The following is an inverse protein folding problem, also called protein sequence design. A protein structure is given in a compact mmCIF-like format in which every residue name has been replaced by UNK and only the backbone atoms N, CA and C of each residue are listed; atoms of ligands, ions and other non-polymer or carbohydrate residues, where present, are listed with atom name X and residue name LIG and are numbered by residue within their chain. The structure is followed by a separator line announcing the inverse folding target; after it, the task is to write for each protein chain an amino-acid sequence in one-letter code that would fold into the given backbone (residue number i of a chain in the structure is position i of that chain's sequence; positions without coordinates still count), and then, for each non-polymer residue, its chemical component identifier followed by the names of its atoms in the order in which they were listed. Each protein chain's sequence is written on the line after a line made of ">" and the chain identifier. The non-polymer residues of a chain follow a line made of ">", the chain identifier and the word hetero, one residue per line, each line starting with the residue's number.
data_IF_929456988415
#
_entry.id   IF_929456988415
#
_cell.length_a   1.000
_cell.length_b   1.000
_cell.length_c   1.000
_cell.angle_alpha   90.00
_cell.angle_beta   90.00
_cell.angle_gamma   90.00
#
_symmetry.space_group_name_H-M   'P 1'
#
loop_
_entity.id
_entity.type
_entity.pdbx_description
1 polymer ?
#
# COMPACT_ATOMS: atom_id res chain seq x y z
N UNK A 1 12.61 18.72 8.84
CA UNK A 1 11.96 18.41 9.95
C UNK A 1 11.50 16.94 9.25
N UNK A 2 11.30 15.91 10.04
CA UNK A 2 10.45 14.75 9.40
C UNK A 2 9.42 14.82 9.98
N UNK A 3 8.06 14.17 9.01
CA UNK A 3 6.75 13.85 9.10
C UNK A 3 6.90 12.95 10.07
N UNK A 4 6.90 12.70 11.38
CA UNK A 4 6.47 11.65 12.67
C UNK A 4 5.25 11.81 12.05
N UNK A 5 3.98 11.18 11.88
CA UNK A 5 2.52 11.11 12.44
C UNK A 5 2.63 9.36 12.77
N UNK A 6 2.41 9.17 14.18
CA UNK A 6 1.44 8.11 14.58
C UNK A 6 2.87 7.63 15.57
N UNK A 7 2.58 7.58 16.74
CA UNK A 7 3.06 7.53 18.20
C UNK A 7 3.21 5.79 18.05
N UNK A 8 3.19 5.36 17.12
CA UNK A 8 2.65 3.49 17.20
C UNK A 8 3.68 2.74 16.60
N UNK A 9 4.86 3.54 16.10
CA UNK A 9 6.21 2.70 15.83
C UNK A 9 7.13 2.52 16.97
N UNK A 10 6.75 1.72 17.75
CA UNK A 10 7.40 0.25 18.59
C UNK A 10 8.69 -0.30 18.09
N UNK A 11 9.94 0.16 17.58
CA UNK A 11 10.75 -0.61 16.87
C UNK A 11 10.89 -2.11 17.56
N UNK A 12 9.56 -2.83 16.96
CA UNK A 12 10.05 -4.24 17.55
C UNK A 12 11.76 -4.27 17.13
N UNK A 13 11.92 -4.82 17.62
CA UNK A 13 13.70 -5.94 17.86
C UNK A 13 13.32 -7.64 17.77
N UNK A 14 13.62 -8.59 16.49
CA UNK A 14 13.45 -9.98 16.79
C UNK A 14 14.63 -10.60 16.90
N UNK A 15 14.49 -11.36 17.38
CA UNK A 15 15.58 -12.68 17.58
C UNK A 15 15.75 -13.44 15.91
N UNK A 16 17.05 -13.73 15.68
CA UNK A 16 17.18 -13.99 13.89
C UNK A 16 16.48 -15.58 14.02
N UNK A 17 16.27 -16.32 14.91
CA UNK A 17 15.32 -17.93 15.06
C UNK A 17 13.91 -17.30 15.23
N UNK A 18 13.19 -16.24 14.73
CA UNK A 18 12.22 -16.08 15.21
C UNK A 18 11.33 -17.11 14.71
N UNK A 19 10.19 -17.57 14.74
CA UNK A 19 9.06 -18.27 14.31
C UNK A 19 7.76 -17.43 14.28
N UNK A 20 6.75 -17.48 12.85
CA UNK A 20 5.44 -17.55 13.30
C UNK A 20 4.77 -18.20 13.14
N UNK A 21 4.11 -18.84 14.19
CA UNK A 21 2.97 -19.55 14.51
C UNK A 21 1.91 -19.00 13.58
N UNK A 22 1.08 -19.89 13.03
CA UNK A 22 -0.09 -19.79 11.98
C UNK A 22 -1.11 -20.61 12.17
N UNK A 23 -2.50 -20.19 13.30
CA UNK A 23 -3.59 -20.84 13.26
C UNK A 23 -4.91 -20.63 12.27
N UNK A 24 -5.25 -21.55 11.57
CA UNK A 24 -6.70 -21.37 11.22
C UNK A 24 -7.79 -22.27 11.47
N UNK A 25 -8.93 -21.27 11.67
CA UNK A 25 -10.33 -21.27 11.82
C UNK A 25 -11.60 -21.12 11.60
N UNK A 26 -12.60 -21.75 11.04
CA UNK A 26 -13.68 -21.45 10.41
C UNK A 26 -14.52 -21.50 11.50
N UNK A 27 -15.52 -20.27 10.50
CA UNK A 27 -17.21 -19.78 11.75
C UNK A 27 -18.00 -20.38 10.95
N UNK A 28 -18.50 -21.32 11.84
CA UNK A 28 -20.21 -21.53 11.19
C UNK A 28 -21.10 -20.70 11.93
N UNK A 29 -21.60 -20.10 12.38
CA UNK A 29 -22.62 -19.10 12.91
C UNK A 29 -21.83 -18.93 13.77
N UNK A 30 -22.41 -19.30 15.00
CA UNK A 30 -21.63 -19.03 16.56
C UNK A 30 -20.20 -20.03 16.67
N UNK A 31 -20.52 -20.96 16.14
CA UNK A 31 -19.62 -22.23 15.86
C UNK A 31 -17.80 -22.02 15.74
N UNK A 32 -16.95 -22.03 16.60
CA UNK A 32 -15.54 -21.94 15.94
C UNK A 32 -14.91 -23.35 15.92
N UNK A 33 -14.54 -24.02 14.52
CA UNK A 33 -13.61 -24.91 14.28
C UNK A 33 -12.09 -24.88 14.26
N UNK A 34 -11.23 -25.57 15.43
CA UNK A 34 -9.71 -25.33 14.56
C UNK A 34 -9.91 -26.15 13.24
N UNK A 35 -9.00 -25.47 12.38
CA UNK A 35 -8.73 -26.50 11.05
C UNK A 35 -7.49 -27.03 10.85
N UNK A 36 -6.49 -26.06 11.48
CA UNK A 36 -5.04 -26.48 11.23
C UNK A 36 -3.96 -25.39 11.79
N UNK A 37 -2.64 -25.63 12.23
CA UNK A 37 -1.72 -24.68 11.81
C UNK A 37 -0.60 -25.23 11.52
N UNK A 38 0.02 -24.28 11.43
CA UNK A 38 1.77 -24.27 10.94
C UNK A 38 2.87 -22.77 11.23
N UNK A 39 4.35 -23.40 11.04
CA UNK A 39 4.84 -22.30 11.52
C UNK A 39 6.06 -21.98 10.17
N UNK A 40 5.69 -20.51 10.09
CA UNK A 40 6.93 -20.06 8.86
C UNK A 40 8.24 -19.58 9.62
N UNK A 41 9.51 -19.47 9.27
CA UNK A 41 10.43 -19.06 9.29
C UNK A 41 10.46 -17.03 9.24
N UNK A 42 11.12 -16.29 10.32
CA UNK A 42 11.02 -15.43 10.74
C UNK A 42 9.73 -14.86 11.17
N UNK A 43 9.68 -13.49 11.43
CA UNK A 43 8.74 -12.29 11.86
C UNK A 43 7.67 -11.47 10.43
N UNK A 44 6.80 -10.98 11.01
CA UNK A 44 6.03 -10.37 10.19
C UNK A 44 6.04 -8.79 8.95
N UNK A 45 7.90 -8.32 10.25
CA UNK A 45 8.28 -7.34 10.02
C UNK A 45 8.24 -6.50 11.06
N UNK A 46 8.59 -5.34 11.12
CA UNK A 46 9.18 -4.39 12.06
C UNK A 46 7.99 -2.98 12.11
N UNK A 47 7.44 -2.88 11.09
CA UNK A 47 6.02 -2.23 10.82
C UNK A 47 5.01 -2.27 11.01
N UNK A 48 4.35 -2.17 12.62
CA UNK A 48 2.94 -3.21 12.62
C UNK A 48 1.98 -2.47 12.08
N UNK A 49 2.18 -1.28 11.00
CA UNK A 49 0.92 -0.74 10.25
C UNK A 49 1.31 -1.67 8.59
N UNK A 50 2.11 -2.42 8.44
CA UNK A 50 2.57 -3.58 7.20
C UNK A 50 2.01 -4.92 7.48
N UNK A 51 1.60 -5.04 8.70
CA UNK A 51 1.69 -6.67 9.13
C UNK A 51 0.42 -7.08 8.47
N UNK A 52 -1.14 -6.63 8.24
CA UNK A 52 -2.25 -6.58 7.51
C UNK A 52 -1.40 -7.36 5.96
N UNK A 53 -1.19 -6.55 4.97
CA UNK A 53 -0.31 -6.87 3.99
C UNK A 53 0.41 -8.21 4.08
N UNK A 54 1.11 -8.50 5.10
CA UNK A 54 1.86 -9.72 5.02
C UNK A 54 1.15 -11.42 4.64
N UNK A 55 0.22 -11.22 4.66
CA UNK A 55 -0.88 -12.66 4.92
C UNK A 55 -1.41 -12.28 3.89
N UNK A 56 -2.17 -13.49 3.14
CA UNK A 56 -3.11 -13.59 2.08
C UNK A 56 -3.47 -15.15 2.20
N UNK A 57 -4.82 -15.50 1.62
CA UNK A 57 -5.08 -16.44 1.48
C UNK A 57 -5.78 -16.32 0.13
N UNK A 58 -5.14 -17.28 -1.10
CA UNK A 58 -5.82 -17.31 -2.40
C UNK A 58 -6.20 -18.68 -2.97
N UNK A 59 -7.36 -19.40 -3.65
CA UNK A 59 -7.04 -20.99 -3.69
C UNK A 59 -6.98 -21.71 -2.73
N UNK A 60 -6.92 -21.39 -1.58
CA UNK A 60 -6.61 -22.30 -0.19
C UNK A 60 -5.15 -22.22 0.24
N UNK A 61 -4.49 -21.43 -0.49
CA UNK A 61 -3.13 -21.27 -0.55
C UNK A 61 -2.43 -20.00 0.34
N UNK A 62 -2.45 -19.94 1.68
CA UNK A 62 -1.87 -19.11 2.46
C UNK A 62 -0.63 -18.75 2.03
N UNK A 63 -0.39 -17.66 2.03
CA UNK A 63 1.17 -17.29 0.88
C UNK A 63 1.18 -15.76 2.69
N UNK A 64 2.52 -15.86 3.25
CA UNK A 64 3.38 -15.02 3.71
C UNK A 64 4.66 -15.03 3.49
N UNK A 65 4.78 -13.43 3.53
CA UNK A 65 5.69 -13.17 3.76
C UNK A 65 6.19 -12.48 5.37
N UNK A 66 7.39 -13.28 5.46
CA UNK A 66 8.51 -13.26 7.03
C UNK A 66 9.79 -11.98 6.23
N UNK A 67 10.48 -12.03 7.41
CA UNK A 67 11.63 -11.43 7.28
C UNK A 67 12.39 -12.64 8.80
N UNK A 68 13.72 -12.45 8.51
CA UNK A 68 14.63 -13.29 9.12
C UNK A 68 15.87 -12.19 9.54
N UNK A 69 15.30 -11.34 10.10
CA UNK A 69 16.51 -9.94 10.32
C UNK A 69 16.46 -9.68 11.70
N UNK A 70 17.07 -9.44 12.42
CA UNK A 70 17.11 -9.12 13.63
C UNK A 70 16.22 -7.56 13.87
N UNK A 71 16.68 -6.54 13.26
CA UNK A 71 16.38 -5.24 13.10
C UNK A 71 16.17 -4.86 11.69
N UNK A 72 14.85 -3.80 11.77
CA UNK A 72 14.62 -3.55 10.19
C UNK A 72 14.95 -2.31 10.93
N UNK A 73 15.26 -1.44 8.92
CA UNK A 73 15.19 -0.02 9.04
C UNK A 73 14.94 1.24 9.95
N UNK A 74 13.61 0.70 9.99
CA UNK A 74 13.20 2.08 10.98
C UNK A 74 13.95 1.99 12.51
N UNK A 75 14.69 2.84 12.36
CA UNK A 75 16.11 3.24 14.01
C UNK A 75 17.82 3.85 13.40
N UNK A 76 17.45 3.29 11.58
CA UNK A 76 18.84 3.74 11.46
C UNK A 76 18.97 5.59 11.24
N UNK A 77 19.85 6.02 11.62
CA UNK A 77 19.75 7.55 11.21
C UNK A 77 20.69 7.25 9.33
N UNK A 78 19.98 8.61 8.51
CA UNK A 78 19.51 8.30 7.08
C UNK A 78 21.05 8.61 6.38
N UNK A 79 22.29 8.14 7.19
CA UNK A 79 23.96 8.52 6.99
C UNK A 79 24.61 7.63 6.69
N UNK A 80 24.46 6.18 7.40
CA UNK A 80 24.96 5.02 7.44
C UNK A 80 24.34 3.88 6.38
N UNK A 81 23.83 4.17 5.60
CA UNK A 81 23.65 3.17 4.15
C UNK A 81 24.82 2.33 4.15
N UNK A 82 25.03 1.42 4.56
CA UNK A 82 25.86 0.28 4.13
C UNK A 82 24.41 -0.60 2.80
N UNK A 83 24.77 0.39 1.51
CA UNK A 83 24.05 -0.32 1.21
C UNK A 83 24.53 -1.87 0.34
N UNK A 84 23.74 -2.95 -0.05
CA UNK A 84 24.51 -4.60 -0.14
C UNK A 84 23.86 -5.51 0.54
N UNK A 85 23.09 -5.29 1.49
CA UNK A 85 22.77 -6.81 2.29
C UNK A 85 21.54 -6.83 1.72
N UNK A 86 20.97 -7.66 1.10
CA UNK A 86 20.05 -8.62 0.40
C UNK A 86 18.77 -8.78 1.52
N UNK A 87 17.64 -8.18 1.30
CA UNK A 87 16.10 -8.42 1.71
C UNK A 87 16.66 -9.57 2.76
N UNK A 88 16.04 -10.21 3.99
CA UNK A 88 15.94 -10.81 4.36
C UNK A 88 14.37 -11.81 4.45
N UNK A 89 13.94 -10.93 3.70
CA UNK A 89 12.45 -11.46 3.28
C UNK A 89 12.55 -13.29 2.24
N UNK A 90 11.19 -13.48 3.10
CA UNK A 90 10.87 -14.71 2.68
C UNK A 90 9.39 -15.22 2.52
N UNK A 91 9.02 -15.19 1.27
CA UNK A 91 7.86 -15.47 0.83
C UNK A 91 7.58 -17.02 1.36
N UNK A 92 6.76 -17.41 1.96
CA UNK A 92 6.08 -19.23 2.29
C UNK A 92 4.48 -19.26 2.04
N UNK A 93 4.30 -20.44 0.66
CA UNK A 93 3.08 -20.47 0.70
C UNK A 93 2.71 -21.95 1.66
N UNK A 94 1.72 -21.95 2.40
CA UNK A 94 1.13 -23.11 2.92
C UNK A 94 -0.04 -23.41 2.40
N UNK A 95 0.10 -24.47 2.64
CA UNK A 95 -1.71 -25.51 2.63
C UNK A 95 -2.21 -26.05 3.08
N UNK A 96 -3.26 -25.90 4.11
CA UNK A 96 -4.28 -27.09 4.56
C UNK A 96 -4.15 -28.55 3.73
N UNK A 97 -3.37 -29.32 4.50
CA UNK A 97 -3.17 -31.14 3.84
C UNK A 97 -4.10 -31.55 3.96
N UNK A 98 -5.85 -30.72 4.92
CA UNK A 98 -7.16 -31.19 4.98
C UNK A 98 -7.12 -33.08 5.85
N UNK A 99 -5.70 -33.14 6.44
CA UNK A 99 -5.57 -34.27 7.21
C UNK A 99 -4.47 -33.67 8.36
N UNK A 100 -4.55 -34.17 9.55
CA UNK A 100 -4.01 -33.90 10.79
C UNK A 100 -3.79 -32.42 10.99
N UNK A 101 -5.00 -31.90 10.98
CA UNK A 101 -4.82 -30.11 11.42
C UNK A 101 -3.50 -29.50 10.90
N UNK A 102 -2.96 -29.49 9.92
CA UNK A 102 -1.46 -28.78 9.36
C UNK A 102 -1.59 -28.33 8.31
N UNK A 103 -0.72 -26.78 8.07
CA UNK A 103 -0.73 -25.96 7.46
C UNK A 103 0.44 -26.61 6.86
N UNK A 104 0.77 -27.16 5.72
CA UNK A 104 1.96 -27.96 5.48
C UNK A 104 2.37 -26.74 4.10
N UNK A 105 4.24 -26.59 4.20
CA UNK A 105 4.46 -25.80 3.42
C UNK A 105 4.36 -26.28 1.61
N UNK A 106 4.39 -25.54 0.93
CA UNK A 106 4.35 -25.88 -0.28
C UNK A 106 5.73 -25.24 -1.20
N UNK A 107 5.96 -23.72 -0.81
CA UNK A 107 7.11 -23.12 -1.50
C UNK A 107 7.90 -22.67 -0.50
N UNK A 108 8.95 -22.11 -0.77
CA UNK A 108 9.37 -21.52 -0.07
C UNK A 108 10.38 -20.04 -1.31
N UNK A 109 9.95 -19.05 -1.55
CA UNK A 109 10.76 -18.07 -2.16
C UNK A 109 11.24 -16.91 -1.13
N UNK A 110 13.20 -16.66 -1.06
CA UNK A 110 13.92 -15.89 -0.67
C UNK A 110 13.55 -14.92 -1.68
N UNK A 111 13.10 -13.49 -1.27
CA UNK A 111 13.29 -12.60 -2.26
C UNK A 111 14.29 -11.73 -2.16
N UNK A 112 15.50 -11.99 -2.99
CA UNK A 112 16.62 -11.52 -3.49
C UNK A 112 16.85 -10.19 -4.57
N UNK A 113 15.99 -9.27 -4.22
CA UNK A 113 15.60 -8.14 -5.03
C UNK A 113 16.88 -7.49 -5.37
N UNK A 114 17.42 -6.91 -6.73
CA UNK A 114 18.27 -6.55 -7.34
C UNK A 114 18.59 -5.24 -8.36
N UNK A 115 19.04 -4.28 -8.34
CA UNK A 115 19.00 -3.08 -9.08
C UNK A 115 20.36 -2.66 -9.70
N UNK A 116 20.49 -2.09 -10.61
CA UNK A 116 22.24 -1.81 -10.59
C UNK A 116 22.64 -0.63 -9.60
N UNK A 117 22.03 -0.44 -8.28
CA UNK A 117 22.63 0.03 -7.34
C UNK A 117 22.58 -0.87 -6.38
N UNK A 118 22.25 -2.26 -6.59
CA UNK A 118 22.79 -3.34 -5.69
C UNK A 118 21.22 -4.15 -5.09
N UNK A 119 21.45 -4.84 -4.23
CA UNK A 119 20.25 -5.27 -3.78
C UNK A 119 19.78 -4.13 -2.96
N UNK A 120 18.42 -4.95 -3.08
CA UNK A 120 17.40 -3.69 -2.25
C UNK A 120 16.14 -4.83 -1.19
N UNK A 121 15.85 -4.02 -0.16
CA UNK A 121 15.20 -4.39 1.10
C UNK A 121 13.89 -3.73 0.40
N UNK A 122 13.32 -4.80 0.84
CA UNK A 122 11.16 -5.33 0.55
C UNK A 122 10.62 -4.00 1.44
N UNK A 123 9.74 -3.12 1.13
CA UNK A 123 9.03 -2.43 2.30
C UNK A 123 7.72 -2.87 2.50
N UNK A 124 7.17 -3.57 1.30
CA UNK A 124 5.88 -4.09 1.51
C UNK A 124 5.73 -4.92 0.23
N UNK A 125 4.36 -6.23 0.42
CA UNK A 125 3.93 -6.79 -0.64
C UNK A 125 2.29 -6.52 -0.24
N UNK A 126 1.82 -6.49 -1.80
CA UNK A 126 0.85 -6.38 -2.08
C UNK A 126 0.26 -7.75 -2.76
N UNK A 127 -0.43 -8.60 -2.35
CA UNK A 127 -1.20 -9.88 -2.64
C UNK A 127 -2.28 -9.42 -3.87
N UNK A 128 -2.46 -10.07 -5.30
CA UNK A 128 -3.54 -9.38 -6.44
C UNK A 128 -3.66 -11.01 -6.79
N UNK A 129 -4.40 -12.12 -6.50
CA UNK A 129 -5.19 -13.37 -6.99
C UNK A 129 -3.55 -14.27 -7.39
N UNK A 130 -3.26 -13.99 -8.22
CA UNK A 130 -2.40 -15.17 -8.81
C UNK A 130 -0.76 -14.40 -8.82
N UNK A 131 -0.66 -13.19 -8.16
CA UNK A 131 0.24 -12.46 -8.51
C UNK A 131 0.64 -11.54 -6.78
N UNK A 132 1.57 -11.36 -6.66
CA UNK A 132 2.29 -10.28 -5.51
C UNK A 132 2.88 -9.28 -5.85
N UNK A 133 2.83 -7.98 -5.41
CA UNK A 133 3.96 -7.06 -6.04
C UNK A 133 4.79 -6.67 -5.00
N UNK A 134 6.11 -6.54 -4.98
CA UNK A 134 6.96 -6.50 -3.58
C UNK A 134 7.56 -4.88 -4.00
N UNK A 135 7.00 -3.79 -3.31
CA UNK A 135 7.59 -2.92 -2.90
C UNK A 135 9.10 -2.45 -2.49
N UNK A 136 10.19 -1.66 -2.87
CA UNK A 136 11.58 -1.46 -2.47
C UNK A 136 11.62 -0.44 -1.16
N UNK A 137 12.16 -0.24 0.21
CA UNK A 137 12.45 0.71 0.80
C UNK A 137 12.46 2.11 0.26
N UNK A 138 13.04 1.95 -1.16
CA UNK A 138 13.70 3.27 -1.55
C UNK A 138 12.80 3.47 -3.06
N UNK A 139 12.36 4.51 -2.99
CA UNK A 139 10.98 4.89 -3.66
C UNK A 139 11.62 5.21 -5.54
N UNK A 140 12.90 4.92 -5.23
CA UNK A 140 13.49 5.27 -6.61
C UNK A 140 13.56 3.79 -7.99
N UNK A 141 13.47 2.88 -7.04
CA UNK A 141 13.16 1.41 -7.38
C UNK A 141 12.27 0.52 -8.14
N UNK A 142 12.37 -0.26 -9.10
CA UNK A 142 10.99 -0.69 -9.38
C UNK A 142 10.06 -1.32 -8.25
N UNK A 143 8.94 -1.64 -8.72
CA UNK A 143 8.50 -2.77 -8.20
C UNK A 143 8.04 -3.84 -8.67
N UNK A 144 8.81 -4.99 -7.75
CA UNK A 144 8.76 -6.08 -8.67
C UNK A 144 7.69 -6.72 -8.72
N UNK A 145 7.50 -7.71 -9.73
CA UNK A 145 6.18 -8.60 -10.09
C UNK A 145 6.34 -9.95 -9.52
N UNK A 146 5.59 -10.68 -8.47
CA UNK A 146 5.70 -11.90 -8.32
C UNK A 146 4.69 -12.89 -8.87
N UNK A 147 5.33 -13.79 -9.34
CA UNK A 147 4.09 -15.12 -10.16
C UNK A 147 3.86 -15.57 -9.19
N UNK A 148 2.53 -16.29 -9.00
CA UNK A 148 2.52 -16.82 -7.39
C UNK A 148 1.26 -18.21 -8.11
N UNK A 149 1.09 -17.78 -9.32
CA UNK A 149 0.06 -19.25 -10.38
C UNK A 149 0.13 -20.37 -9.81
N UNK A 150 1.33 -20.76 -9.38
CA UNK A 150 2.26 -22.39 -9.47
C UNK A 150 2.39 -21.57 -7.80
N UNK A 151 1.85 -22.46 -6.80
CA UNK A 151 1.90 -22.39 -5.49
C UNK A 151 3.09 -22.92 -4.89
N UNK A 152 3.74 -24.58 -5.57
CA UNK A 152 4.63 -25.17 -5.46
C UNK A 152 5.98 -24.64 -6.08
N UNK A 153 5.69 -23.66 -6.97
CA UNK A 153 7.42 -22.88 -7.84
C UNK A 153 6.93 -21.50 -7.82
N UNK A 154 6.55 -20.48 -6.49
CA UNK A 154 6.09 -19.34 -7.00
C UNK A 154 7.64 -18.76 -7.61
N UNK A 155 7.80 -17.31 -8.50
CA UNK A 155 9.04 -17.00 -9.06
C UNK A 155 8.96 -15.42 -9.08
N UNK A 156 10.28 -14.25 -8.99
CA UNK A 156 9.70 -13.69 -9.33
C UNK A 156 9.98 -13.19 -10.86
N UNK A 157 8.92 -12.74 -11.20
CA UNK A 157 8.39 -12.57 -13.12
C UNK A 157 8.95 -11.61 -13.72
N UNK A 158 9.58 -10.45 -12.74
CA UNK A 158 9.78 -9.05 -13.35
C UNK A 158 9.45 -8.03 -12.86
N UNK A 159 9.46 -6.70 -13.50
CA UNK A 159 9.26 -5.53 -12.19
C UNK A 159 8.05 -4.42 -13.77
N UNK A 160 7.83 -3.83 -12.66
CA UNK A 160 6.70 -2.66 -12.79
C UNK A 160 7.72 -1.74 -14.09
N UNK A 161 7.53 -0.76 -14.67
CA UNK A 161 8.04 0.51 -14.88
C UNK A 161 8.66 1.45 -13.67
N UNK A 162 9.96 2.00 -13.61
CA UNK A 162 10.20 2.46 -12.15
C UNK A 162 10.00 3.88 -12.77
N UNK A 163 9.82 4.69 -10.87
CA UNK A 163 8.87 5.86 -10.84
C UNK A 163 8.14 5.84 -9.73
N UNK A 164 8.91 6.22 -8.40
CA UNK A 164 8.64 6.68 -7.38
C UNK A 164 7.17 6.19 -6.49
N UNK A 165 6.05 5.67 -7.00
CA UNK A 165 4.75 6.02 -6.22
C UNK A 165 3.95 4.67 -6.45
N UNK A 166 4.16 3.75 -5.15
CA UNK A 166 3.21 2.82 -4.88
C UNK A 166 3.52 2.60 -3.39
N UNK A 167 3.41 3.38 -2.52
CA UNK A 167 3.13 2.68 -1.30
C UNK A 167 1.94 1.97 -1.08
N UNK A 168 0.88 2.03 -1.83
CA UNK A 168 -0.45 1.63 -2.23
C UNK A 168 -0.48 1.06 -3.60
N UNK A 169 -0.65 -0.25 -3.61
CA UNK A 169 -1.15 -1.42 -5.23
C UNK A 169 -1.97 -1.81 -4.88
N UNK A 170 -3.35 -1.60 -5.69
CA UNK A 170 -4.70 -2.00 -5.85
C UNK A 170 -5.01 -2.78 -7.37
N UNK A 171 -5.13 -4.06 -7.31
CA UNK A 171 -5.69 -4.55 -8.42
C UNK A 171 -7.17 -4.04 -8.96
N UNK A 172 -7.29 -3.83 -10.36
CA UNK A 172 -7.82 -4.03 -10.91
C UNK A 172 -8.85 -4.73 -11.85
N UNK A 173 -9.84 -4.53 -12.64
CA UNK A 173 -10.49 -5.54 -13.48
C UNK A 173 -9.29 -5.80 -14.83
N UNK A 174 -9.62 -6.63 -15.72
CA UNK A 174 -8.42 -6.87 -16.88
C UNK A 174 -7.00 -6.52 -16.49
N UNK A 175 -6.74 -7.05 -15.39
CA UNK A 175 -5.02 -7.15 -15.65
C UNK A 175 -4.49 -5.56 -15.26
N UNK A 176 -5.14 -5.13 -15.08
CA UNK A 176 -4.38 -3.50 -13.95
C UNK A 176 -4.47 -3.08 -13.32
N UNK A 177 -3.78 -2.60 -12.81
CA UNK A 177 -2.88 -2.10 -10.86
C UNK A 177 -3.09 -0.30 -10.84
N UNK A 178 -3.14 0.12 -9.98
CA UNK A 178 -3.48 1.31 -9.45
C UNK A 178 -2.45 1.30 -8.69
N UNK A 179 -1.69 2.14 -8.31
CA UNK A 179 -0.71 2.54 -7.45
C UNK A 179 -1.00 4.20 -7.23
N UNK A 180 -0.73 3.82 -5.84
CA UNK A 180 -1.26 5.77 -5.05
C UNK A 180 0.50 5.53 -3.96
N UNK A 181 0.74 6.91 -4.44
CA UNK A 181 2.36 6.85 -3.31
C UNK A 181 2.41 8.54 -3.76
N UNK A 182 3.71 8.65 -2.85
CA UNK A 182 4.48 9.94 -3.32
C UNK A 182 5.58 10.09 -4.13
N UNK A 183 6.05 11.62 -4.41
CA UNK A 183 7.14 11.89 -4.34
C UNK A 183 8.56 11.85 -3.60
N UNK A 184 9.75 11.38 -4.34
CA UNK A 184 10.48 12.17 -3.74
C UNK A 184 11.62 12.46 -4.21
N UNK A 185 11.62 12.84 -5.93
CA UNK A 185 12.20 13.19 -6.76
C UNK A 185 13.49 14.80 -5.84
N UNK A 186 13.40 15.34 -4.75
CA UNK A 186 14.49 15.83 -4.37
C UNK A 186 14.62 15.45 -2.70
N UNK A 187 14.51 14.83 -2.88
CA UNK A 187 15.28 14.06 -1.04
C UNK A 187 14.52 14.47 -0.17
N UNK A 188 13.09 14.15 0.14
CA UNK A 188 12.38 13.88 1.15
C UNK A 188 11.38 14.88 1.60
N UNK A 189 10.51 15.46 0.47
CA UNK A 189 9.64 15.79 0.33
C UNK A 189 8.17 16.01 -1.10
N UNK A 190 7.30 14.92 -0.96
CA UNK A 190 6.73 14.94 -2.18
C UNK A 190 6.07 15.74 -2.52
N UNK A 191 6.23 16.08 -4.00
CA UNK A 191 5.18 17.31 -5.03
C UNK A 191 3.98 16.74 -4.95
N UNK A 192 3.49 16.11 -3.85
CA UNK A 192 1.61 15.50 -4.18
C UNK A 192 1.61 14.55 -3.92
N UNK A 193 0.35 13.90 -4.08
CA UNK A 193 -0.33 12.45 -4.19
C UNK A 193 0.25 12.00 -5.57
N UNK A 194 1.02 11.06 -5.85
CA UNK A 194 0.98 10.31 -7.06
C UNK A 194 -0.04 9.67 -7.03
N UNK A 195 -0.25 9.03 -8.82
CA UNK A 195 -1.27 8.41 -8.66
C UNK A 195 -0.91 7.76 -10.68
N UNK A 196 -0.86 6.37 -10.24
CA UNK A 196 0.26 5.30 -11.65
C UNK A 196 -1.13 4.66 -11.88
N UNK A 197 -1.74 4.21 -13.39
CA UNK A 197 -2.19 2.99 -13.48
C UNK A 197 -0.68 1.99 -14.24
N UNK A 198 -0.71 0.64 -14.22
CA UNK A 198 -0.56 0.15 -14.46
C UNK A 198 -0.85 -0.90 -15.37
N UNK A 199 -0.27 -1.79 -16.87
CA UNK A 199 -0.74 -2.86 -17.06
C UNK A 199 0.48 -3.83 -16.63
N UNK A 200 -0.51 -4.86 -15.84
CA UNK A 200 0.20 -6.01 -15.61
C UNK A 200 -0.34 -7.47 -16.04
N UNK A 201 -1.17 -7.39 -17.20
CA UNK A 201 -1.49 -8.74 -17.77
C UNK A 201 -0.31 -9.73 -18.24
N UNK A 202 0.86 -9.40 -18.71
CA UNK A 202 2.50 -9.88 -18.41
C UNK A 202 3.03 -9.58 -17.24
N UNK A 203 3.29 -10.24 -16.64
CA UNK A 203 4.01 -10.07 -15.65
C UNK A 203 5.23 -9.82 -15.30
N UNK A 204 5.78 -10.68 -16.53
CA UNK A 204 7.52 -10.24 -17.09
C UNK A 204 7.94 -8.85 -17.63
N UNK A 205 6.52 -7.73 -18.32
CA UNK A 205 6.72 -6.80 -18.87
C UNK A 205 5.54 -5.94 -18.38
N UNK A 206 5.46 -5.51 -17.13
CA UNK A 206 4.60 -4.72 -16.58
C UNK A 206 4.86 -3.43 -17.29
N UNK A 207 3.37 -2.65 -17.31
CA UNK A 207 3.83 -1.05 -18.23
C UNK A 207 2.69 -0.34 -17.94
N UNK A 208 3.71 1.60 -17.64
CA UNK A 208 2.80 2.35 -16.85
C UNK A 208 1.88 2.93 -17.96
N UNK A 209 0.94 2.88 -18.00
CA UNK A 209 -0.52 3.65 -18.66
C UNK A 209 -0.80 4.95 -18.41
N UNK A 210 -0.71 5.54 -17.34
CA UNK A 210 -1.15 6.34 -17.33
C UNK A 210 -0.52 7.09 -15.74
N UNK A 211 -0.12 8.39 -15.59
CA UNK A 211 0.43 9.17 -14.12
C UNK A 211 -0.52 10.18 -13.90
N UNK A 212 -0.85 10.36 -13.28
CA UNK A 212 -1.58 11.77 -12.76
C UNK A 212 -0.66 12.15 -11.37
N UNK A 213 -0.85 13.48 -10.78
CA UNK A 213 -0.68 14.12 -9.05
C UNK A 213 -2.01 15.00 -8.77
N UNK A 214 -2.36 14.48 -7.41
CA UNK A 214 -3.24 15.25 -6.62
C UNK A 214 -2.18 15.90 -5.54
N UNK A 215 -3.02 17.93 -6.09
CA UNK A 215 -2.21 18.39 -4.92
C UNK A 215 -0.86 18.63 -5.17
N UNK A 216 0.05 19.56 -4.45
CA UNK A 216 1.41 20.01 -4.60
C UNK A 216 2.05 19.31 -3.04
N UNK A 217 3.13 19.87 -2.96
CA UNK A 217 3.80 19.59 -1.87
C UNK A 217 2.86 19.44 -0.64
N UNK A 218 3.41 18.42 0.69
CA UNK A 218 2.99 18.24 1.52
C UNK A 218 1.46 17.61 1.38
N UNK A 219 0.93 17.29 0.21
CA UNK A 219 -0.46 16.73 0.17
C UNK A 219 -0.19 14.99 1.00
N UNK A 220 -1.25 14.57 1.48
CA UNK A 220 -1.29 13.50 2.34
C UNK A 220 -2.78 12.58 2.11
N UNK A 221 -2.31 11.28 2.63
CA UNK A 221 -4.14 10.76 2.44
C UNK A 221 -4.18 9.88 3.59
N UNK A 222 -4.99 9.42 3.81
CA UNK A 222 -5.29 8.36 4.61
C UNK A 222 -4.80 6.88 4.32
N UNK A 223 -4.55 6.46 3.30
CA UNK A 223 -3.31 5.33 2.89
C UNK A 223 -2.27 5.35 3.62
N UNK A 224 -1.68 6.48 3.90
CA UNK A 224 -0.41 6.47 4.62
C UNK A 224 -0.57 6.05 5.98
N UNK A 225 -1.62 5.61 6.35
CA UNK A 225 -2.41 5.31 7.58
C UNK A 225 -1.66 3.41 8.44
N UNK A 226 -2.41 3.23 9.38
CA UNK A 226 -2.74 1.89 9.95
C UNK A 226 -3.59 1.37 9.41
N UNK A 227 -4.46 1.77 8.93
CA UNK A 227 -5.91 1.08 8.67
C UNK A 227 -6.31 1.70 7.18
N UNK A 228 -5.75 1.84 5.93
CA UNK A 228 -5.49 2.33 4.85
C UNK A 228 -7.58 1.96 4.43
N UNK A 229 -8.13 3.28 3.62
CA UNK A 229 -9.15 3.17 3.58
C UNK A 229 -9.24 3.51 2.09
N UNK A 230 -9.47 2.81 1.08
CA UNK A 230 -9.95 3.12 -0.15
C UNK A 230 -11.44 2.63 -0.94
N UNK A 231 -12.05 3.42 -1.20
CA UNK A 231 -13.56 2.56 -2.05
C UNK A 231 -12.79 2.16 -3.56
N UNK A 232 -13.64 1.27 -4.04
CA UNK A 232 -13.55 0.74 -5.30
C UNK A 232 -15.22 0.72 -5.74
N UNK A 233 -15.60 0.89 -6.90
CA UNK A 233 -16.85 0.96 -7.09
C UNK A 233 -16.71 0.12 -9.14
N UNK A 234 -16.71 -0.52 -9.10
CA UNK A 234 -16.58 -1.03 -10.87
C UNK A 234 -17.51 -1.55 -11.58
N UNK A 235 -17.99 -0.65 -12.82
CA UNK A 235 -18.96 0.27 -13.24
C UNK A 235 -18.78 0.66 -14.53
N UNK A 236 -19.77 -0.18 -15.21
CA UNK A 236 -19.62 0.44 -17.14
C UNK A 236 -18.18 0.08 -17.77
N UNK A 237 -17.56 -0.68 -17.17
CA UNK A 237 -15.91 -0.56 -17.45
C UNK A 237 -14.60 0.08 -17.45
N UNK A 238 -15.66 0.81 -15.90
CA UNK A 238 -14.32 1.61 -15.08
C UNK A 238 -14.27 1.47 -14.00
N UNK A 239 -13.21 1.72 -13.54
CA UNK A 239 -13.28 1.54 -12.03
C UNK A 239 -13.43 2.72 -10.90
N UNK A 240 -14.22 3.15 -9.93
CA UNK A 240 -14.68 4.57 -9.34
C UNK A 240 -13.57 4.53 -8.34
N UNK A 241 -12.94 5.18 -7.56
CA UNK A 241 -12.19 5.38 -7.07
C UNK A 241 -12.21 6.18 -5.75
N UNK A 242 -12.40 6.28 -4.50
CA UNK A 242 -12.60 7.74 -3.62
C UNK A 242 -11.72 7.08 -2.31
N UNK A 243 -11.00 8.37 -2.02
CA UNK A 243 -10.03 7.95 -0.31
C UNK A 243 -9.83 9.23 0.24
N UNK A 244 -10.37 9.80 1.02
CA UNK A 244 -9.79 10.60 2.25
C UNK A 244 -8.27 11.52 1.88
N UNK A 245 -7.78 12.98 1.59
CA UNK A 245 -6.82 13.44 1.08
C UNK A 245 -7.09 14.73 1.60
N UNK A 246 -6.05 14.88 2.07
CA UNK A 246 -5.58 16.40 2.37
C UNK A 246 -4.79 16.75 1.45
N UNK A 247 -5.41 17.73 0.04
CA UNK A 247 -4.61 18.17 -1.30
C UNK A 247 -3.98 19.74 -0.96
N UNK A 248 -2.59 19.88 -0.80
CA UNK A 248 -2.51 21.47 -1.02
C UNK A 248 -1.86 21.66 -2.13
N UNK A 249 -2.28 23.41 -2.25
CA UNK A 249 -2.08 23.70 -3.49
C UNK A 249 -0.66 23.70 -3.96
N UNK A 250 0.37 24.09 -5.14
CA UNK A 250 1.66 24.35 -5.47
C UNK A 250 2.14 25.57 -5.09
N UNK A 251 3.45 25.64 -4.22
CA UNK A 251 4.04 26.54 -3.42
C UNK A 251 3.86 28.11 -5.04
N UNK A 252 3.91 29.17 -4.24
CA UNK A 252 4.14 30.18 -5.77
C UNK A 252 5.76 30.57 -5.16
N UNK A 253 6.23 30.14 -4.85
CA UNK A 253 7.79 30.81 -4.97
C UNK A 253 8.87 29.38 -3.78
N UNK A 254 9.74 29.61 -4.24
CA UNK A 254 11.41 28.79 -3.88
C UNK A 254 11.54 29.50 -2.26
N UNK A 255 11.64 28.59 -1.48
CA UNK A 255 11.79 28.76 -0.44
C UNK A 255 10.53 28.83 1.17
N UNK A 256 9.31 29.39 0.39
CA UNK A 256 8.76 29.13 1.22
C UNK A 256 7.86 28.20 2.06
N UNK A 257 7.17 27.87 3.17
CA UNK A 257 7.44 26.98 4.09
C UNK A 257 6.07 26.26 2.95
N UNK A 258 5.50 24.92 3.18
CA UNK A 258 4.73 24.18 2.21
C UNK A 258 3.14 25.20 2.25
N UNK A 259 2.81 25.51 1.51
CA UNK A 259 1.61 25.97 1.10
C UNK A 259 0.13 25.99 2.13
N UNK A 260 -0.34 26.54 3.18
CA UNK A 260 -1.37 26.14 3.75
C UNK A 260 -2.82 26.50 3.56
N UNK A 261 -2.94 26.31 2.05
CA UNK A 261 -4.11 26.61 1.04
C UNK A 261 -4.46 25.28 0.49
N UNK A 262 -5.34 24.55 0.85
CA UNK A 262 -6.08 23.80 0.55
C UNK A 262 -7.12 23.09 0.55
N UNK A 263 -7.71 21.37 0.46
CA UNK A 263 -8.67 20.99 0.66
C UNK A 263 -8.88 19.61 1.36
N UNK A 264 -9.74 19.36 2.10
CA UNK A 264 -9.76 18.07 2.36
C UNK A 264 -11.01 17.58 2.37
N UNK A 265 -10.76 15.69 2.42
CA UNK A 265 -12.38 15.42 1.94
C UNK A 265 -11.83 14.53 0.71
N UNK A 266 -12.50 13.64 -0.04
CA UNK A 266 -12.39 12.73 -0.71
C UNK A 266 -11.92 12.97 -1.58
N UNK A 267 -10.73 12.63 -2.21
CA UNK A 267 -10.34 12.85 -3.79
C UNK A 267 -10.74 11.35 -4.33
N UNK A 268 -10.62 11.72 -5.90
CA UNK A 268 -11.98 11.08 -6.50
C UNK A 268 -11.18 11.07 -7.69
N UNK A 269 -11.07 9.62 -8.10
CA UNK A 269 -10.62 8.64 -9.17
C UNK A 269 -11.95 8.05 -10.20
N UNK A 270 -11.61 7.91 -11.81
CA UNK A 270 -11.60 6.99 -12.63
C UNK A 270 -10.71 6.22 -13.47
N UNK A 271 -10.75 4.74 -13.36
CA UNK A 271 -10.05 4.67 -14.18
C UNK A 271 -10.32 3.56 -15.37
N UNK A 272 -10.66 3.74 -16.22
CA UNK A 272 -10.95 2.81 -17.99
C UNK A 272 -10.22 1.71 -17.68
N UNK A 273 -11.03 0.65 -17.42
CA UNK A 273 -10.62 -0.77 -17.38
C UNK A 273 -10.16 -1.43 -18.98
N UNK A 274 -10.49 -0.70 -19.83
CA UNK A 274 -10.18 -1.33 -21.28
C UNK A 274 -8.59 -0.54 -21.30
N UNK A 275 -8.30 0.80 -21.84
CA UNK A 275 -7.67 1.50 -21.95
C UNK A 275 -6.25 2.11 -20.93
N UNK A 276 -7.01 1.96 -19.56
CA UNK A 276 -6.00 1.88 -18.53
C UNK A 276 -6.02 3.89 -18.27
N UNK A 277 -6.95 4.95 -19.21
CA UNK A 277 -7.09 6.23 -19.15
C UNK A 277 -7.38 5.96 -17.11
N UNK A 278 -6.62 7.21 -16.70
CA UNK A 278 -6.83 7.83 -15.40
C UNK A 278 -7.50 9.07 -15.49
N UNK A 279 -8.45 9.00 -15.03
CA UNK A 279 -9.23 10.82 -14.63
C UNK A 279 -9.22 10.84 -12.91
N UNK A 280 -8.63 12.30 -12.48
CA UNK A 280 -8.94 13.03 -11.45
C UNK A 280 -10.57 13.40 -11.43
N UNK A 281 -11.55 13.35 -10.66
CA UNK A 281 -12.46 13.82 -10.74
C UNK A 281 -12.91 14.63 -9.80
N UNK A 282 -14.00 15.34 -9.92
CA UNK A 282 -13.75 16.61 -8.55
C UNK A 282 -14.04 15.78 -7.12
N UNK A 283 -13.55 16.36 -6.25
CA UNK A 283 -12.85 15.83 -4.97
C UNK A 283 -14.41 16.33 -4.21
N UNK A 284 -14.56 15.40 -3.37
CA UNK A 284 -15.66 15.74 -2.66
C UNK A 284 -15.02 16.43 -1.37
N UNK A 285 -15.23 17.76 -1.08
CA UNK A 285 -14.61 18.89 -0.33
C UNK A 285 -15.17 18.59 1.22
N UNK A 286 -14.91 18.40 2.55
CA UNK A 286 -14.97 18.93 3.53
C UNK A 286 -14.75 19.96 3.80
N UNK A 287 -13.64 20.74 4.15
CA UNK A 287 -13.06 21.82 4.32
C UNK A 287 -11.87 22.29 3.18
N UNK A 288 -12.31 23.26 3.46
CA UNK A 288 -10.97 24.30 2.66
C UNK A 288 -9.85 24.46 4.13
N UNK A 289 -8.47 24.52 3.59
CA UNK A 289 -7.48 24.60 4.62
C UNK A 289 -7.35 25.93 4.18
N UNK A 290 -6.60 26.65 5.51
CA UNK A 290 -6.08 28.10 4.73
C UNK A 290 -5.14 28.34 6.01
N UNK A 291 -4.37 29.35 6.04
CA UNK A 291 -2.83 30.00 6.64
C UNK A 291 -3.77 30.04 7.67
N UNK A 292 -3.25 29.55 9.28
CA UNK A 292 -3.65 30.04 10.60
C UNK A 292 -5.01 29.46 10.89
N UNK A 293 -5.27 27.92 10.37
CA UNK A 293 -6.24 27.07 10.91
C UNK A 293 -5.93 26.77 12.27
N UNK A 294 -7.39 27.09 13.21
CA UNK A 294 -7.00 26.83 14.85
C UNK A 294 -6.95 25.38 14.87
N UNK A 295 -6.33 25.14 16.22
CA UNK A 295 -5.98 24.04 16.57
C UNK A 295 -7.24 22.69 16.74
N UNK A 296 -8.47 23.82 16.66
CA UNK A 296 -10.09 22.96 16.64
C UNK A 296 -10.30 22.45 15.44
N UNK A 297 -10.01 23.35 14.59
CA UNK A 297 -10.56 22.89 13.22
C UNK A 297 -9.16 21.68 12.92
N UNK A 298 -8.02 21.81 12.91
CA UNK A 298 -7.41 20.66 12.68
C UNK A 298 -7.93 19.28 13.36
N UNK A 299 -8.28 19.04 15.42
CA UNK A 299 -8.37 18.26 15.95
C UNK A 299 -10.18 17.67 15.21
N UNK A 300 -11.20 18.63 15.00
CA UNK A 300 -12.14 18.26 14.20
C UNK A 300 -12.21 17.57 12.60
N UNK A 301 -11.34 18.28 11.79
CA UNK A 301 -10.54 17.95 11.01
C UNK A 301 -9.45 16.96 10.33
N UNK A 302 -8.86 15.97 11.73
CA UNK A 302 -8.03 14.87 11.26
C UNK A 302 -8.44 13.84 10.51
N UNK A 303 -7.39 13.95 9.51
CA UNK A 303 -7.08 13.37 8.72
C UNK A 303 -7.37 11.51 9.05
N UNK A 304 -6.88 11.08 9.84
CA UNK A 304 -7.04 10.33 10.40
C UNK A 304 -8.17 9.06 10.84
N UNK A 305 -9.62 10.77 10.91
CA UNK A 305 -10.76 10.03 11.28
C UNK A 305 -11.42 10.07 10.32
N UNK A 306 -11.01 10.57 9.49
CA UNK A 306 -11.65 10.73 8.07
C UNK A 306 -11.87 8.89 7.17
N UNK A 307 -13.04 9.34 6.42
CA UNK A 307 -13.87 7.65 5.88
C UNK A 307 -14.50 8.17 4.60
N UNK A 308 -14.35 7.35 3.49
CA UNK A 308 -15.06 7.93 2.30
C UNK A 308 -15.91 6.44 1.58
N UNK A 309 -17.01 6.89 1.29
CA UNK A 309 -18.00 5.81 0.93
C UNK A 309 -17.94 5.85 -0.62
N UNK A 310 -18.71 5.12 -1.51
CA UNK A 310 -19.35 5.13 -2.55
C UNK A 310 -20.78 4.17 -2.83
N UNK A 311 -21.57 4.75 -3.40
CA UNK A 311 -23.19 4.29 -3.29
C UNK A 311 -23.16 5.14 -4.87
N UNK A 312 -24.23 4.04 -5.66
CA UNK A 312 -24.84 4.26 -6.87
C UNK A 312 -23.46 5.86 -7.59
N UNK A 313 -24.20 6.32 -8.16
CA UNK A 313 -23.00 7.35 -8.46
C UNK A 313 -22.71 8.86 -7.33
N UNK A 314 -22.58 8.53 -6.56
CA UNK A 314 -22.47 9.27 -5.44
C UNK A 314 -21.57 8.73 -4.34
N UNK A 315 -20.60 9.97 -4.26
CA UNK A 315 -18.81 10.16 -3.38
C UNK A 315 -19.94 10.22 -1.95
N UNK A 316 -19.41 9.71 -0.70
CA UNK A 316 -19.74 9.97 0.07
C UNK A 316 -18.13 10.30 0.82
N UNK A 317 -18.27 11.65 1.65
CA UNK A 317 -16.69 11.93 2.71
C UNK A 317 -17.38 12.03 4.22
N UNK A 318 -17.33 11.43 5.34
CA UNK A 318 -17.69 11.24 6.58
C UNK A 318 -16.58 12.10 7.23
N UNK A 319 -16.70 13.57 8.02
CA UNK A 319 -15.35 14.46 8.16
C UNK A 319 -16.15 15.02 9.23
N UNK A 320 -15.76 15.70 10.30
CA UNK A 320 -15.83 16.43 11.42
C UNK A 320 -17.45 16.22 12.06
N UNK A 321 -17.77 15.14 12.16
CA UNK A 321 -18.92 14.46 12.82
C UNK A 321 -20.46 14.63 11.53
N UNK A 322 -19.80 15.16 10.24
CA UNK A 322 -20.80 15.25 9.22
C UNK A 322 -20.56 14.77 7.89
N UNK A 323 -21.20 14.58 6.91
CA UNK A 323 -21.49 13.91 5.78
C UNK A 323 -21.39 14.31 4.57
N UNK A 324 -19.96 14.86 3.95
CA UNK A 324 -20.51 15.57 2.39
C UNK A 324 -20.27 14.46 1.61
N UNK A 325 -20.83 15.23 -0.08
CA UNK A 325 -21.33 14.00 -0.57
C UNK A 325 -21.20 15.01 -2.38
N UNK A 326 -20.88 13.99 -2.87
CA UNK A 326 -20.42 14.90 -4.24
C UNK A 326 -21.69 13.65 -5.54
N UNK A 327 -21.68 14.24 -6.36
CA UNK A 327 -22.27 12.47 -7.37
C UNK A 327 -21.58 12.98 -8.75
N UNK A 328 -21.20 11.85 -9.41
CA UNK A 328 -20.60 11.52 -10.31
C UNK A 328 -20.64 12.93 -11.34
N UNK A 329 -19.28 13.13 -11.91
CA UNK A 329 -19.00 13.81 -12.54
C UNK A 329 -19.10 13.43 -14.47
#
# INVERSE_FOLDING_TARGET
>A
RQYRYGGDVANAVFPADSRTDIHKFSFRGAQVDYDASGSVDGHLGWDLRRLPSRLNEYQNDLRVLTFTGKTGQSGMPPVTIQAQQASPALLTVLRDSGRDNHLSPQAKLPLKLRTARGDQQIDNLFFAGARAYATPFTNTEPVWVLDLANPANPTVAGELAAGGYADHLVPLPNGLLLGVGKDSALGGVADGIQLAVFDVRNAAQGKRLATQTAGGRGSITTLDSTRPVLNLQAVDGKVRIAFPARVYQAPTGVGTPPPVRGYQGALRLEVNTTTGALAQRSMVVSTAILNGDTPGLYSRFDIANERSLQVDNVAYQLSGGQVFTRAGD
#
